data_IF_474385752021
#
_entry.id   IF_474385752021
#
_cell.length_a   1.000
_cell.length_b   1.000
_cell.length_c   1.000
_cell.angle_alpha   90.00
_cell.angle_beta   90.00
_cell.angle_gamma   90.00
#
_symmetry.space_group_name_H-M   'P 1'
#
loop_
_entity.id
_entity.type
_entity.pdbx_description
1 polymer ?
#
# COMPACT_ATOMS: atom_id res chain seq x y z
N UNK A 1 3.74 19.75 -7.86
CA UNK A 1 5.48 19.68 -7.41
C UNK A 1 5.84 18.60 -7.89
N UNK A 2 5.72 17.31 -7.29
CA UNK A 2 5.84 16.05 -7.49
C UNK A 2 6.49 15.55 -9.42
N UNK A 3 5.57 16.12 -9.98
CA UNK A 3 5.40 16.50 -12.01
C UNK A 3 6.49 16.90 -12.22
N UNK A 4 7.40 17.19 -11.20
CA UNK A 4 8.71 18.00 -11.97
C UNK A 4 9.91 17.12 -11.15
N UNK A 5 9.26 16.62 -10.07
CA UNK A 5 10.92 15.48 -9.89
C UNK A 5 11.79 14.79 -10.55
N UNK A 6 12.79 14.96 -11.20
CA UNK A 6 13.44 14.19 -12.02
C UNK A 6 13.41 12.28 -11.77
N UNK A 7 13.41 11.78 -12.50
CA UNK A 7 13.64 10.34 -12.64
C UNK A 7 11.67 9.62 -11.93
N UNK A 8 10.97 10.56 -11.84
CA UNK A 8 9.43 9.90 -11.59
C UNK A 8 9.22 9.91 -12.61
N UNK A 9 8.47 7.95 -12.55
CA UNK A 9 8.23 7.49 -13.71
C UNK A 9 6.49 6.84 -13.55
N UNK A 10 6.14 7.33 -12.51
CA UNK A 10 4.33 7.35 -12.36
C UNK A 10 4.20 7.88 -10.78
N UNK A 11 3.17 8.72 -10.43
CA UNK A 11 2.70 8.81 -9.35
C UNK A 11 1.30 9.26 -9.14
N UNK A 12 0.80 8.29 -8.29
CA UNK A 12 -0.51 8.29 -7.99
C UNK A 12 -0.78 8.81 -6.32
N UNK A 13 -1.99 9.44 -6.18
CA UNK A 13 -2.59 10.16 -4.65
C UNK A 13 -3.94 8.87 -4.54
N UNK A 14 -4.25 7.98 -3.66
CA UNK A 14 -5.30 7.54 -3.55
C UNK A 14 -5.27 7.81 -1.92
N UNK A 15 -6.65 8.75 -1.84
CA UNK A 15 -7.54 9.20 -1.02
C UNK A 15 -8.52 8.51 -0.13
N UNK A 16 -8.34 8.31 1.17
CA UNK A 16 -9.61 7.91 1.64
C UNK A 16 -10.47 8.59 1.33
N UNK A 17 -12.08 7.43 1.35
CA UNK A 17 -12.95 8.07 1.02
C UNK A 17 -14.03 8.27 2.05
N UNK A 18 -14.39 9.30 1.95
CA UNK A 18 -15.31 10.29 3.16
C UNK A 18 -16.36 9.62 3.68
N UNK A 19 -16.67 8.25 3.20
CA UNK A 19 -17.77 7.92 4.20
C UNK A 19 -16.87 6.64 5.11
N UNK A 20 -15.54 6.54 5.01
CA UNK A 20 -14.97 5.82 6.26
C UNK A 20 -14.72 6.48 7.47
N UNK A 21 -14.72 8.25 7.53
CA UNK A 21 -14.79 8.87 8.42
C UNK A 21 -15.77 8.89 8.96
N UNK A 22 -17.25 8.59 8.40
CA UNK A 22 -18.30 8.13 9.31
C UNK A 22 -18.24 7.22 10.41
N UNK A 23 -17.65 6.25 10.50
CA UNK A 23 -16.74 5.19 11.55
C UNK A 23 -15.60 5.62 12.23
N UNK A 24 -14.95 6.20 12.20
CA UNK A 24 -13.95 6.77 13.02
C UNK A 24 -13.18 7.35 12.34
N UNK A 25 -11.57 7.77 12.78
CA UNK A 25 -11.05 8.49 12.16
C UNK A 25 -9.79 6.98 11.55
N UNK A 26 -9.61 6.66 10.08
CA UNK A 26 -8.38 5.96 9.35
C UNK A 26 -7.50 6.42 9.72
N UNK A 27 -6.74 5.06 9.81
CA UNK A 27 -5.12 5.03 10.41
C UNK A 27 -4.44 5.75 8.92
N UNK A 28 -4.82 6.20 8.03
CA UNK A 28 -3.98 7.11 7.07
C UNK A 28 -5.79 8.00 6.17
N UNK A 29 -5.73 9.30 5.91
CA UNK A 29 -6.04 10.12 5.10
C UNK A 29 -6.20 9.57 3.75
N UNK A 30 -4.51 9.00 3.34
CA UNK A 30 -4.42 8.89 2.18
C UNK A 30 -3.39 7.92 1.87
N UNK A 31 -2.59 7.62 0.73
CA UNK A 31 -1.15 6.78 0.28
C UNK A 31 -1.30 7.81 -1.16
N UNK A 32 0.31 8.03 -0.90
CA UNK A 32 1.34 8.47 -2.18
C UNK A 32 2.01 7.28 -2.80
N UNK A 33 1.67 6.83 -3.89
CA UNK A 33 2.49 5.82 -4.88
C UNK A 33 3.71 6.31 -5.77
N UNK A 34 5.05 6.08 -5.52
CA UNK A 34 5.72 7.03 -6.71
C UNK A 34 6.63 6.11 -6.80
N UNK A 35 6.69 5.61 -8.29
CA UNK A 35 7.27 5.14 -8.88
C UNK A 35 8.78 5.39 -9.51
N UNK A 36 10.10 5.61 -9.28
CA UNK A 36 11.47 5.90 -9.68
C UNK A 36 11.99 4.72 -10.63
N UNK A 37 12.44 5.44 -11.83
CA UNK A 37 13.76 4.62 -12.94
C UNK A 37 14.29 3.62 -12.24
N UNK A 38 14.58 3.89 -11.12
CA UNK A 38 15.54 3.03 -10.24
C UNK A 38 15.76 3.93 -8.63
N UNK A 39 16.44 3.26 -7.82
CA UNK A 39 17.21 3.73 -6.46
C UNK A 39 18.12 4.68 -6.84
N UNK A 40 18.88 4.98 -7.58
CA UNK A 40 19.76 6.09 -7.62
C UNK A 40 19.30 7.18 -8.44
N UNK A 41 18.40 6.97 -9.15
CA UNK A 41 17.60 8.55 -9.59
C UNK A 41 15.99 8.85 -8.58
N UNK A 42 15.86 8.28 -7.34
CA UNK A 42 14.97 8.40 -6.08
C UNK A 42 16.56 9.61 -5.21
N UNK A 43 17.22 8.86 -5.19
CA UNK A 43 18.65 9.41 -3.97
C UNK A 43 18.83 10.36 -4.75
N UNK A 44 19.43 10.77 -6.05
CA UNK A 44 19.85 11.78 -6.65
C UNK A 44 18.65 12.78 -6.30
N UNK A 45 17.63 12.87 -5.91
CA UNK A 45 16.73 13.98 -5.60
C UNK A 45 17.23 14.40 -4.00
N UNK A 46 17.89 14.04 -3.15
CA UNK A 46 18.85 14.53 -1.97
C UNK A 46 19.15 15.89 -1.98
N UNK A 47 19.02 17.12 -1.45
CA UNK A 47 19.03 17.98 -1.44
C UNK A 47 18.96 19.12 -2.44
N UNK A 48 17.54 18.69 -3.46
CA UNK A 48 17.53 19.03 -4.79
C UNK A 48 16.32 20.41 -4.29
N UNK A 49 16.15 21.31 -4.95
CA UNK A 49 15.27 22.49 -4.93
C UNK A 49 14.22 21.82 -5.07
N UNK A 50 13.73 20.97 -5.56
CA UNK A 50 12.64 20.71 -6.37
C UNK A 50 12.11 19.90 -5.24
N UNK A 51 12.68 18.80 -4.81
CA UNK A 51 12.29 17.78 -3.51
C UNK A 51 11.84 19.14 -2.25
N UNK A 52 12.84 19.64 -2.16
CA UNK A 52 12.62 20.56 -0.90
C UNK A 52 11.19 21.35 -0.99
N UNK A 53 11.15 21.87 -2.38
CA UNK A 53 9.61 22.89 -2.68
C UNK A 53 8.61 21.89 -2.22
N UNK A 54 8.72 20.10 -2.88
CA UNK A 54 7.69 19.29 -2.29
C UNK A 54 7.17 19.41 -0.58
N UNK A 55 8.23 19.46 -0.38
CA UNK A 55 8.16 19.28 1.46
C UNK A 55 8.01 20.21 2.11
N UNK A 56 7.97 21.35 1.27
CA UNK A 56 7.85 22.33 2.09
C UNK A 56 6.69 22.75 1.70
N UNK A 57 5.56 22.27 0.59
CA UNK A 57 4.52 22.00 0.27
C UNK A 57 3.46 21.07 1.38
N UNK A 58 4.33 19.77 1.35
CA UNK A 58 3.70 18.85 1.89
C UNK A 58 3.46 19.45 3.91
N UNK A 59 4.44 19.71 4.13
CA UNK A 59 4.09 20.84 5.45
C UNK A 59 3.20 21.60 5.64
N UNK A 60 2.35 22.02 5.06
CA UNK A 60 1.14 22.57 4.99
C UNK A 60 -0.46 21.60 5.47
N UNK A 61 0.09 20.70 4.59
CA UNK A 61 -1.19 19.19 5.20
C UNK A 61 -1.01 18.24 5.51
N UNK A 62 0.20 18.00 5.38
CA UNK A 62 0.61 16.70 6.06
C UNK A 62 1.37 16.66 7.31
N UNK A 63 0.63 16.14 8.53
CA UNK A 63 1.56 15.72 9.77
C UNK A 63 2.68 14.29 9.84
N UNK A 64 3.50 15.42 9.59
CA UNK A 64 4.59 14.21 9.38
C UNK A 64 5.23 13.45 10.75
N UNK A 65 4.55 13.48 11.74
CA UNK A 65 4.83 12.40 13.23
C UNK A 65 3.88 11.36 12.79
N UNK A 66 3.04 11.64 12.24
CA UNK A 66 2.31 10.09 11.47
C UNK A 66 2.70 9.81 10.49
N UNK A 67 3.61 10.23 9.70
CA UNK A 67 3.56 9.94 8.08
C UNK A 67 4.42 8.45 8.62
N UNK A 68 3.62 7.52 7.31
CA UNK A 68 4.66 6.33 7.54
C UNK A 68 5.20 6.23 6.04
N UNK A 69 6.70 6.12 5.70
CA UNK A 69 7.21 6.06 4.45
C UNK A 69 7.99 4.10 4.17
N UNK A 70 8.07 3.75 3.31
CA UNK A 70 8.23 2.53 2.72
C UNK A 70 8.97 2.97 1.42
N UNK A 71 10.16 1.82 1.09
CA UNK A 71 10.32 1.59 -0.16
C UNK A 71 10.37 0.35 0.16
N UNK A 72 9.51 0.17 -1.51
CA UNK A 72 8.76 -1.46 -1.89
C UNK A 72 9.54 -2.12 -3.18
N UNK A 73 9.56 -3.59 -3.12
CA UNK A 73 9.52 -3.59 -4.71
C UNK A 73 8.00 -4.56 -4.92
N UNK A 74 7.15 -4.49 -6.18
CA UNK A 74 5.99 -4.68 -6.05
C UNK A 74 6.13 -5.93 -6.82
N UNK A 75 5.13 -6.79 -5.79
CA UNK A 75 4.52 -8.38 -6.90
C UNK A 75 3.29 -8.50 -7.01
N UNK A 76 3.06 -8.66 -8.67
CA UNK A 76 1.74 -8.57 -8.71
C UNK A 76 0.95 -9.90 -9.11
N UNK A 77 0.12 -10.10 -7.53
CA UNK A 77 -0.63 -11.39 -7.57
C UNK A 77 -1.77 -11.45 -8.68
N UNK A 78 -2.82 -10.71 -8.97
CA UNK A 78 -3.54 -10.96 -10.49
C UNK A 78 -3.27 -8.91 -10.90
N UNK A 79 -3.72 -9.44 -12.31
CA UNK A 79 -4.17 -8.22 -12.72
C UNK A 79 -4.98 -8.08 -14.03
N UNK A 80 -6.22 -8.29 -13.65
CA UNK A 80 -7.85 -8.02 -14.37
C UNK A 80 -7.94 -6.49 -14.77
N UNK A 81 -8.18 -5.84 -15.83
CA UNK A 81 -8.54 -4.59 -16.31
C UNK A 81 -9.47 -3.99 -14.68
N UNK A 82 -9.22 -3.10 -14.44
CA UNK A 82 -10.18 -2.30 -13.62
C UNK A 82 -10.56 -1.09 -14.04
N UNK A 83 -12.29 -1.08 -14.15
CA UNK A 83 -12.97 0.06 -14.74
C UNK A 83 -12.54 1.39 -13.93
N UNK A 84 -12.97 2.85 -14.63
CA UNK A 84 -12.62 3.88 -14.33
C UNK A 84 -13.49 3.94 -12.92
N UNK A 85 -13.03 4.56 -11.95
CA UNK A 85 -13.66 4.52 -10.14
C UNK A 85 -13.30 3.42 -9.68
N UNK A 86 -13.16 2.45 -10.39
CA UNK A 86 -12.34 0.89 -9.21
C UNK A 86 -12.20 1.60 -7.78
N UNK A 87 -12.86 0.70 -6.65
CA UNK A 87 -12.38 0.77 -5.28
C UNK A 87 -10.86 0.04 -4.97
N UNK A 88 -10.34 1.39 -4.42
CA UNK A 88 -8.71 0.88 -4.14
C UNK A 88 -8.89 0.48 -2.55
N UNK A 89 -8.78 -0.83 -2.52
CA UNK A 89 -8.71 -1.26 -0.97
C UNK A 89 -6.85 -0.91 -1.05
N UNK A 90 -6.00 -0.77 0.23
CA UNK A 90 -4.99 -0.23 1.07
C UNK A 90 -4.89 -0.95 2.26
N UNK A 91 -4.22 -2.33 2.51
CA UNK A 91 -3.98 -2.96 3.47
C UNK A 91 -2.26 -2.74 4.28
N UNK A 92 -2.51 -2.54 5.63
CA UNK A 92 -0.73 -2.23 5.91
C UNK A 92 -0.22 -3.43 6.71
N UNK A 93 0.92 -4.00 6.29
CA UNK A 93 0.69 -5.26 6.69
C UNK A 93 2.08 -4.64 7.69
N UNK A 94 2.39 -5.90 8.74
CA UNK A 94 3.41 -5.71 9.70
C UNK A 94 3.90 -6.95 10.00
N UNK A 95 4.90 -8.30 9.71
CA UNK A 95 5.12 -9.38 10.21
C UNK A 95 5.05 -9.74 11.68
N UNK A 96 4.42 -11.06 12.05
CA UNK A 96 4.46 -11.88 13.25
C UNK A 96 5.84 -10.93 13.85
N UNK A 97 5.76 -11.08 15.05
CA UNK A 97 6.33 -10.77 16.00
C UNK A 97 7.53 -12.02 16.03
N UNK A 98 9.08 -11.85 15.60
CA UNK A 98 9.97 -12.97 15.76
C UNK A 98 9.79 -13.42 14.25
N UNK A 99 9.06 -13.33 13.22
CA UNK A 99 9.41 -13.89 12.11
C UNK A 99 10.19 -13.01 11.26
N UNK A 100 11.66 -13.91 10.42
CA UNK A 100 11.99 -13.59 9.33
C UNK A 100 11.18 -12.48 8.36
N UNK A 101 11.97 -11.53 7.93
CA UNK A 101 11.70 -10.50 6.72
C UNK A 101 11.50 -11.70 5.69
N UNK A 102 12.08 -12.52 5.11
CA UNK A 102 12.21 -13.18 3.75
C UNK A 102 11.30 -14.92 4.03
N UNK A 103 11.02 -15.25 5.50
CA UNK A 103 10.00 -16.22 5.98
C UNK A 103 8.31 -15.08 5.83
N UNK A 104 8.17 -14.05 6.05
CA UNK A 104 7.01 -13.24 5.78
C UNK A 104 6.83 -12.92 4.36
N UNK A 105 7.58 -12.75 3.49
CA UNK A 105 7.80 -12.06 2.32
C UNK A 105 7.06 -13.63 1.27
N UNK A 106 7.57 -14.62 1.93
CA UNK A 106 7.48 -15.79 1.04
C UNK A 106 6.56 -16.77 1.19
N UNK A 107 5.77 -16.58 2.62
CA UNK A 107 4.47 -16.93 3.10
C UNK A 107 3.47 -15.60 2.50
N UNK A 108 3.57 -14.43 2.04
CA UNK A 108 2.71 -13.85 1.58
C UNK A 108 2.61 -14.10 0.25
N UNK A 109 3.53 -13.95 -0.33
CA UNK A 109 3.78 -14.31 -1.90
C UNK A 109 2.89 -15.54 -2.19
N UNK A 110 3.76 -16.86 -1.49
CA UNK A 110 3.11 -18.17 -2.00
C UNK A 110 1.59 -18.48 -1.38
N UNK A 111 1.42 -18.41 -0.55
CA UNK A 111 0.13 -18.83 0.66
C UNK A 111 -0.74 -17.56 0.81
N UNK A 112 -0.94 -16.68 0.53
CA UNK A 112 -1.67 -15.65 0.93
C UNK A 112 -2.24 -14.92 -0.73
N UNK A 113 -0.82 -14.84 -1.04
CA UNK A 113 -1.49 -14.53 -2.10
C UNK A 113 -2.58 -14.59 -2.75
N UNK A 114 -1.86 -16.38 -3.31
CA UNK A 114 -3.37 -17.08 -4.03
C UNK A 114 -4.58 -17.09 -3.33
N UNK A 115 -4.92 -16.68 -2.25
CA UNK A 115 -6.00 -17.37 -1.05
C UNK A 115 -6.65 -15.75 -1.38
N UNK A 116 -5.84 -14.81 -1.80
CA UNK A 116 -6.62 -13.14 -1.76
C UNK A 116 -7.04 -13.11 -3.41
N UNK A 117 -6.35 -13.75 -4.40
CA UNK A 117 -6.31 -13.74 -5.70
C UNK A 117 -7.43 -14.88 -6.07
N UNK A 118 -8.61 -15.61 -4.97
CA UNK A 118 -9.61 -16.27 -5.40
C UNK A 118 -10.60 -15.11 -5.00
N UNK A 119 -10.29 -14.25 -3.98
CA UNK A 119 -11.85 -13.52 -3.59
C UNK A 119 -12.69 -12.98 -4.68
N UNK A 120 -13.91 -13.48 -4.77
CA UNK A 120 -14.71 -13.20 -6.04
C UNK A 120 -14.38 -11.49 -6.08
N UNK A 121 -15.50 -10.89 -7.35
CA UNK A 121 -14.51 -9.62 -7.62
C UNK A 121 -13.68 -8.65 -7.63
N UNK A 122 -12.31 -9.69 -7.26
CA UNK A 122 -11.45 -8.86 -6.84
C UNK A 122 -10.51 -8.88 -8.56
N UNK A 123 -10.30 -7.81 -8.92
CA UNK A 123 -9.47 -7.09 -10.52
C UNK A 123 -8.26 -7.32 -10.56
N UNK A 124 -7.71 -6.41 -9.42
CA UNK A 124 -6.39 -6.56 -9.49
C UNK A 124 -6.01 -6.32 -8.09
N UNK A 125 -4.27 -7.25 -7.58
CA UNK A 125 -3.92 -7.33 -6.39
C UNK A 125 -2.78 -7.13 -6.61
N UNK A 126 -1.87 -6.26 -5.64
CA UNK A 126 -0.21 -6.18 -6.04
C UNK A 126 0.25 -5.97 -4.50
N UNK A 127 1.23 -6.67 -3.80
CA UNK A 127 1.98 -7.03 -2.79
C UNK A 127 3.61 -5.85 -3.25
N UNK A 128 3.01 -5.05 -2.12
CA UNK A 128 4.34 -3.96 -2.42
C UNK A 128 4.92 -4.14 -1.28
N UNK A 129 6.08 -5.16 -1.16
CA UNK A 129 7.16 -5.59 -0.44
C UNK A 129 8.44 -4.38 0.16
N UNK A 130 8.12 -4.25 1.42
CA UNK A 130 9.23 -3.36 1.87
C UNK A 130 10.39 -4.11 2.02
N UNK A 131 11.64 -2.89 1.05
CA UNK A 131 12.92 -3.56 1.22
C UNK A 131 14.19 -3.94 1.55
N UNK A 132 14.61 -5.39 1.73
CA UNK A 132 15.50 -5.40 2.73
C UNK A 132 16.62 -4.69 3.38
N UNK A 133 17.28 -3.59 2.39
CA UNK A 133 18.17 -2.40 3.12
C UNK A 133 17.24 -1.62 4.12
N UNK A 134 15.87 -1.35 3.94
CA UNK A 134 15.17 -0.76 5.25
C UNK A 134 15.44 -1.35 6.48
N UNK A 135 15.60 -2.67 6.51
CA UNK A 135 15.82 -3.09 7.99
C UNK A 135 17.05 -2.97 8.53
N UNK A 136 18.10 -2.91 7.94
CA UNK A 136 19.48 -3.12 7.85
C UNK A 136 20.02 -1.63 9.00
N UNK A 137 19.22 -0.61 9.32
CA UNK A 137 19.34 0.60 10.34
C UNK A 137 19.24 0.52 11.61
N UNK A 138 18.93 -0.54 12.21
CA UNK A 138 18.49 -0.84 13.47
C UNK A 138 17.52 -0.52 14.26
N UNK A 139 16.41 -0.29 12.95
CA UNK A 139 15.08 0.02 13.61
C UNK A 139 13.79 -0.75 12.51
N UNK A 140 13.14 -1.44 12.64
CA UNK A 140 12.20 -1.75 11.67
C UNK A 140 11.49 -0.94 11.03
N UNK A 141 11.20 -0.93 9.45
CA UNK A 141 10.13 0.17 9.00
C UNK A 141 8.80 0.14 9.57
N UNK A 142 8.36 1.70 8.88
CA UNK A 142 6.18 1.69 9.48
C UNK A 142 5.93 0.28 8.91
N UNK A 143 5.93 -0.24 8.20
CA UNK A 143 5.42 -1.69 7.39
C UNK A 143 6.36 -2.48 6.87
N UNK A 144 6.14 -3.44 6.95
CA UNK A 144 7.10 -4.80 6.17
C UNK A 144 5.98 -4.58 5.01
N UNK A 145 4.83 -4.25 4.45
CA UNK A 145 4.52 -4.21 3.21
C UNK A 145 3.27 -3.77 2.99
N UNK A 146 2.64 -3.74 1.98
CA UNK A 146 1.59 -3.08 1.91
C UNK A 146 0.84 -3.50 0.65
N UNK A 147 -0.66 -4.15 1.04
CA UNK A 147 -1.63 -5.02 -0.08
C UNK A 147 -1.95 -3.79 -0.70
N UNK A 148 -2.49 -3.75 -2.02
CA UNK A 148 -2.94 -2.86 -2.82
C UNK A 148 -4.31 -3.78 -3.62
N UNK A 149 -5.59 -4.05 -3.92
CA UNK A 149 -6.54 -4.36 -4.28
C UNK A 149 -7.16 -3.62 -4.78
N UNK A 150 -8.58 -4.11 -5.91
CA UNK A 150 -8.97 -3.18 -6.88
C UNK A 150 -10.06 -3.92 -6.80
N UNK A 151 -11.53 -3.37 -6.87
CA UNK A 151 -12.57 -4.11 -6.91
C UNK A 151 -13.44 -2.86 -8.15
N UNK A 152 -14.64 -3.32 -8.77
CA UNK A 152 -15.30 -2.41 -9.54
C UNK A 152 -15.93 -1.63 -8.84
N UNK A 153 -16.25 -1.22 -7.49
CA UNK A 153 -16.54 -0.27 -6.60
C UNK A 153 -16.42 -0.65 -5.34
N UNK A 154 -16.88 0.18 -4.33
CA UNK A 154 -16.62 -0.14 -2.70
C UNK A 154 -18.03 -0.84 -2.55
N UNK A 155 -18.88 -1.35 -3.26
CA UNK A 155 -20.28 -2.32 -2.92
C UNK A 155 -19.36 -3.32 -3.47
N UNK A 156 -19.08 -3.65 -4.71
CA UNK A 156 -18.22 -5.28 -4.89
C UNK A 156 -17.24 -5.28 -3.98
N UNK A 157 -16.31 -4.26 -3.00
CA UNK A 157 -15.44 -4.43 -2.45
C UNK A 157 -16.08 -4.71 -0.86
N UNK A 158 -16.83 -4.05 -0.60
CA UNK A 158 -17.94 -4.43 0.39
C UNK A 158 -18.54 -6.11 0.67
N UNK A 159 -18.91 -6.53 -0.19
CA UNK A 159 -19.78 -7.91 -1.12
C UNK A 159 -18.73 -8.74 -0.88
N UNK A 160 -17.33 -8.10 -0.98
CA UNK A 160 -16.32 -9.30 -1.09
C UNK A 160 -16.07 -9.54 0.24
N UNK A 161 -15.54 -8.60 1.41
CA UNK A 161 -15.82 -8.90 2.60
C UNK A 161 -16.25 -9.61 3.31
N UNK A 162 -17.70 -10.58 2.93
CA UNK A 162 -18.36 -11.19 3.56
C UNK A 162 -18.54 -12.45 2.97
N UNK A 163 -17.60 -13.02 2.17
CA UNK A 163 -17.49 -14.43 1.03
C UNK A 163 -16.84 -14.99 1.93
N UNK A 164 -16.74 -16.40 1.74
CA UNK A 164 -15.66 -17.37 2.56
C UNK A 164 -14.34 -17.56 2.39
N UNK A 165 -14.35 -16.91 0.64
CA UNK A 165 -13.24 -16.56 0.20
C UNK A 165 -12.27 -15.57 1.25
N UNK A 166 -12.92 -14.37 1.67
CA UNK A 166 -12.18 -13.52 2.47
C UNK A 166 -11.86 -13.89 3.50
N UNK A 167 -12.50 -14.81 4.58
CA UNK A 167 -13.01 -15.56 5.81
C UNK A 167 -11.13 -16.28 5.39
N UNK A 168 -11.61 -17.08 4.55
CA UNK A 168 -9.74 -17.56 4.43
C UNK A 168 -8.56 -17.13 4.21
N UNK A 169 -8.87 -15.58 3.69
CA UNK A 169 -7.60 -14.53 3.49
C UNK A 169 -7.62 -14.15 5.19
N UNK A 170 -8.51 -14.07 5.99
CA UNK A 170 -8.14 -13.04 7.05
C UNK A 170 -7.83 -13.84 8.10
N UNK A 171 -8.34 -15.02 8.01
CA UNK A 171 -7.54 -16.02 8.64
C UNK A 171 -6.41 -16.75 8.95
N UNK A 172 -6.06 -16.43 7.23
CA UNK A 172 -4.25 -16.83 7.12
C UNK A 172 -3.64 -15.64 7.66
N UNK A 173 -3.96 -14.56 8.11
CA UNK A 173 -3.13 -13.21 8.66
C UNK A 173 -2.19 -13.53 9.93
N UNK A 174 -3.03 -14.35 10.84
CA UNK A 174 -2.55 -15.14 12.26
C UNK A 174 -1.55 -15.69 11.59
N UNK A 175 -1.13 -16.90 10.41
CA UNK A 175 0.38 -16.83 10.37
C UNK A 175 1.23 -16.21 10.16
N UNK A 176 0.99 -15.19 9.36
CA UNK A 176 2.45 -14.43 9.58
C UNK A 176 2.03 -12.96 9.69
N UNK A 177 1.29 -12.27 9.89
CA UNK A 177 0.79 -10.86 10.40
C UNK A 177 0.77 -10.76 11.83
N UNK A 178 0.88 -9.85 12.38
CA UNK A 178 1.14 -9.66 13.49
C UNK A 178 -0.13 -9.46 14.26
N UNK A 179 -0.51 -9.55 15.08
CA UNK A 179 -2.08 -10.19 16.14
C UNK A 179 -2.88 -8.89 15.78
N UNK A 180 -4.05 -8.59 15.41
CA UNK A 180 -4.95 -7.68 15.31
C UNK A 180 -5.37 -7.51 14.37
N UNK A 181 -6.58 -6.68 14.21
CA UNK A 181 -7.15 -6.15 13.18
C UNK A 181 -6.46 -5.28 12.25
N UNK A 182 -5.88 -5.72 10.99
CA UNK A 182 -5.43 -4.87 10.03
C UNK A 182 -5.73 -3.67 9.74
N UNK A 183 -4.67 -2.77 9.77
CA UNK A 183 -5.20 -1.48 9.27
C UNK A 183 -5.56 -1.53 7.85
N UNK A 184 -6.31 -0.99 7.73
CA UNK A 184 -6.92 -1.10 6.03
C UNK A 184 -7.56 0.29 5.65
N UNK A 185 -7.71 0.69 4.81
CA UNK A 185 -8.39 1.69 4.02
C UNK A 185 -8.84 1.61 2.81
N UNK A 186 -10.31 2.06 2.13
CA UNK A 186 -10.75 2.24 1.28
C UNK A 186 -10.33 3.76 0.18
N UNK A 187 -9.76 3.95 -0.53
CA UNK A 187 -9.35 5.20 -1.54
C UNK A 187 -10.37 5.39 -2.60
N UNK A 188 -10.48 6.87 -3.27
CA UNK A 188 -10.38 7.09 -4.44
C UNK A 188 -8.75 7.17 -4.97
N UNK A 189 -8.68 6.20 -6.38
CA UNK A 189 -7.29 6.51 -6.82
C UNK A 189 -7.29 8.00 -7.78
N UNK A 190 -5.89 9.08 -7.72
CA UNK A 190 -5.56 10.00 -8.46
C UNK A 190 -4.68 9.69 -9.21
N UNK A 191 -4.68 9.12 -10.72
CA UNK A 191 -3.10 9.13 -11.46
C UNK A 191 -2.80 10.77 -11.93
N UNK A 192 -1.54 10.93 -11.36
CA UNK A 192 -1.28 12.21 -11.66
C UNK A 192 -0.42 12.68 -12.47
N UNK A 193 0.39 10.91 -12.44
CA UNK A 193 1.84 10.90 -13.62
C UNK A 193 1.81 9.15 -13.71
N UNK A 194 1.32 9.21 -14.94
CA UNK A 194 0.90 7.60 -15.61
C UNK A 194 1.73 7.17 -17.04
#
# INVERSE_FOLDING_TARGET
>A
MVTKLAGVRRYVQSHTRQDAYQRGEPVYDGIAEVWFQNTAAMHALRGTAELAAVQADEARFIDRSTMGLIITDDYVVKDDPTPPGAAKGVGFGRRKPGMMVEAFQRHWREVHGPLGAAVPGLRRYVQSHTRPSAYNRGRDPAWDGVAIIWFDDSAALHAAMTTPEWERVSADNANFSEPGPVSFIITSEHVIVG
#
